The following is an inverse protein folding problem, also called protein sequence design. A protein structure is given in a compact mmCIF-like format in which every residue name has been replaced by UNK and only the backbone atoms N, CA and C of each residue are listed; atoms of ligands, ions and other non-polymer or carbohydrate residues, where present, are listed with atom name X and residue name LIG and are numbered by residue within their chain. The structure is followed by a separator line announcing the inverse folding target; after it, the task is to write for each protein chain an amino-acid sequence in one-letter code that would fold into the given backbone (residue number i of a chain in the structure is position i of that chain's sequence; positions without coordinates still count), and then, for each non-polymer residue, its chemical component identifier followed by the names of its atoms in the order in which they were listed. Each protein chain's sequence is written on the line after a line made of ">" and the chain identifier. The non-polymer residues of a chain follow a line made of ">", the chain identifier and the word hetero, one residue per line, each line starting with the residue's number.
data_IF_621765969123
#
_entry.id   IF_621765969123
#
_cell.length_a   1.000
_cell.length_b   1.000
_cell.length_c   1.000
_cell.angle_alpha   90.00
_cell.angle_beta   90.00
_cell.angle_gamma   90.00
#
_symmetry.space_group_name_H-M   'P 1'
#
loop_
_entity.id
_entity.type
_entity.pdbx_description
1 polymer ?
#
# COMPACT_ATOMS: atom_id res chain seq x y z
N UNK A 1 9.54 -28.87 -15.73
CA UNK A 1 8.95 -28.68 -14.48
C UNK A 1 8.08 -27.95 -14.37
N UNK A 2 6.76 -28.26 -13.91
CA UNK A 2 5.49 -27.94 -13.94
C UNK A 2 4.91 -27.37 -12.38
N UNK A 3 6.43 -27.00 -11.33
CA UNK A 3 5.99 -26.37 -9.72
C UNK A 3 7.05 -26.65 -9.11
N UNK A 4 6.82 -25.65 -8.34
CA UNK A 4 8.80 -25.54 -7.24
C UNK A 4 7.80 -25.06 -6.19
N UNK A 5 9.02 -24.99 -5.07
CA UNK A 5 8.45 -24.56 -3.82
C UNK A 5 9.63 -24.03 -3.57
N UNK A 6 9.37 -23.30 -2.11
CA UNK A 6 10.27 -22.37 -1.18
C UNK A 6 9.49 -22.91 0.32
N UNK A 7 10.04 -23.07 1.38
CA UNK A 7 9.61 -23.55 2.46
C UNK A 7 10.54 -22.96 3.69
N UNK A 8 9.74 -21.84 4.53
CA UNK A 8 10.90 -21.36 5.78
C UNK A 8 11.89 -20.91 5.07
N UNK A 9 11.74 -20.04 4.29
CA UNK A 9 12.96 -19.29 3.44
C UNK A 9 12.96 -17.91 4.07
N UNK A 10 14.24 -17.13 4.41
CA UNK A 10 14.42 -15.82 4.22
C UNK A 10 14.45 -15.22 3.75
N UNK A 11 14.15 -13.66 2.59
CA UNK A 11 14.86 -13.12 2.05
C UNK A 11 15.19 -11.97 2.38
N UNK A 12 15.83 -11.07 2.17
CA UNK A 12 16.63 -9.81 2.39
C UNK A 12 17.24 -9.37 1.27
N UNK A 13 16.28 -8.36 0.76
CA UNK A 13 17.08 -6.91 -0.34
C UNK A 13 17.44 -5.57 0.25
N UNK A 14 18.68 -5.32 0.02
CA UNK A 14 19.05 -4.21 0.72
C UNK A 14 19.91 -3.43 -1.10
N UNK A 15 19.29 -2.78 -1.07
CA UNK A 15 19.98 -1.05 -2.10
C UNK A 15 20.26 0.01 -1.38
N UNK A 16 21.50 -0.02 -1.11
CA UNK A 16 22.34 0.99 -0.63
C UNK A 16 22.49 2.74 -1.14
N UNK A 17 21.79 2.01 -2.58
CA UNK A 17 21.91 3.45 -3.41
C UNK A 17 20.65 3.95 -3.24
N UNK A 18 19.29 3.44 -3.07
CA UNK A 18 17.69 3.64 -3.45
C UNK A 18 17.66 3.67 -1.55
N UNK A 19 18.62 3.63 -0.80
CA UNK A 19 17.72 3.16 0.04
C UNK A 19 16.77 2.85 0.49
N UNK A 20 16.42 1.54 -0.33
CA UNK A 20 15.39 0.52 0.03
C UNK A 20 16.03 -0.84 0.59
N UNK A 21 14.89 -1.40 1.62
CA UNK A 21 15.23 -2.49 2.10
C UNK A 21 13.70 -3.21 2.18
N UNK A 22 14.09 -4.80 1.65
CA UNK A 22 12.84 -5.75 1.84
C UNK A 22 13.33 -7.08 2.67
N UNK A 23 12.77 -7.21 3.34
CA UNK A 23 12.27 -8.30 4.04
C UNK A 23 11.69 -9.17 4.44
N UNK A 24 11.65 -10.41 4.32
CA UNK A 24 10.58 -11.52 4.46
C UNK A 24 11.06 -12.89 5.02
N UNK A 25 10.33 -13.41 6.11
CA UNK A 25 11.14 -14.37 7.20
C UNK A 25 9.60 -15.12 7.32
N UNK A 26 9.74 -16.21 7.23
CA UNK A 26 9.45 -17.33 7.42
C UNK A 26 8.65 -17.87 6.26
N UNK A 27 9.35 -17.27 4.94
CA UNK A 27 8.56 -17.29 3.74
C UNK A 27 8.17 -18.86 3.29
N UNK A 28 7.07 -19.26 2.75
CA UNK A 28 6.66 -20.50 1.80
C UNK A 28 5.70 -19.80 0.60
N UNK A 29 6.78 -20.42 -0.37
CA UNK A 29 6.39 -19.91 -1.60
C UNK A 29 5.99 -21.05 -2.57
N UNK A 30 4.95 -21.10 -3.38
CA UNK A 30 4.76 -22.52 -4.29
C UNK A 30 4.52 -21.85 -5.44
N UNK A 31 4.77 -21.94 -6.82
CA UNK A 31 4.32 -21.90 -8.09
C UNK A 31 3.82 -23.26 -8.63
N UNK A 32 2.67 -23.08 -9.44
CA UNK A 32 2.28 -24.15 -10.58
C UNK A 32 2.45 -23.44 -12.41
N UNK A 33 3.04 -24.34 -12.93
CA UNK A 33 3.12 -23.90 -14.39
C UNK A 33 3.69 -24.70 -15.74
N UNK A 34 3.39 -23.99 -16.65
CA UNK A 34 4.53 -24.66 -17.67
C UNK A 34 5.63 -24.04 -17.91
N UNK A 35 6.90 -23.89 -17.66
CA UNK A 35 8.18 -23.64 -17.55
C UNK A 35 8.46 -24.21 -18.92
N UNK A 36 8.06 -24.88 -20.02
CA UNK A 36 8.79 -25.23 -21.03
C UNK A 36 8.25 -24.24 -22.10
N UNK A 37 7.24 -23.59 -22.13
CA UNK A 37 6.97 -22.14 -23.09
C UNK A 37 7.67 -20.41 -22.59
N UNK A 38 7.71 -20.24 -23.36
CA UNK A 38 8.57 -18.78 -23.15
C UNK A 38 7.17 -17.72 -22.08
N UNK A 39 6.08 -18.49 -22.60
CA UNK A 39 4.76 -17.82 -21.94
C UNK A 39 4.09 -18.78 -21.25
N UNK A 40 4.28 -18.41 -19.73
CA UNK A 40 3.85 -19.09 -18.71
C UNK A 40 2.57 -18.42 -17.87
N UNK A 41 1.62 -19.46 -17.56
CA UNK A 41 0.17 -19.24 -16.82
C UNK A 41 1.09 -19.27 -16.00
N UNK A 42 1.13 -18.68 -14.89
CA UNK A 42 2.36 -18.88 -13.05
C UNK A 42 1.12 -19.00 -12.09
N UNK A 43 0.43 -19.49 -11.41
CA UNK A 43 -0.09 -19.82 -10.34
C UNK A 43 0.66 -19.92 -8.94
N UNK A 44 0.52 -18.32 -8.16
CA UNK A 44 1.33 -18.71 -6.78
C UNK A 44 0.99 -18.91 -5.58
N UNK A 45 1.04 -19.00 -4.50
CA UNK A 45 1.12 -19.16 -2.99
C UNK A 45 1.85 -18.68 -2.29
N UNK A 46 2.02 -17.11 -1.44
CA UNK A 46 3.11 -17.45 -0.55
C UNK A 46 2.32 -16.59 0.29
N UNK A 47 3.20 -17.14 1.53
CA UNK A 47 2.95 -16.90 2.81
C UNK A 47 4.27 -16.11 3.36
N UNK A 48 4.27 -15.28 4.30
CA UNK A 48 5.59 -14.42 5.79
C UNK A 48 5.04 -14.41 6.82
N UNK A 49 5.85 -14.41 7.87
CA UNK A 49 5.55 -14.59 8.90
C UNK A 49 5.59 -12.95 9.55
N UNK A 50 6.73 -12.61 8.57
CA UNK A 50 7.19 -10.92 8.75
C UNK A 50 7.83 -10.40 7.31
N UNK A 51 6.92 -9.19 7.30
CA UNK A 51 7.33 -8.88 6.03
C UNK A 51 7.53 -7.27 5.92
N UNK A 52 8.77 -6.64 5.93
CA UNK A 52 9.45 -5.05 6.23
C UNK A 52 9.46 -4.71 4.92
N UNK A 53 8.88 -3.45 4.24
CA UNK A 53 9.15 -2.46 3.38
C UNK A 53 9.93 -1.34 3.97
N UNK A 54 11.01 -0.64 4.02
CA UNK A 54 11.71 0.59 4.19
C UNK A 54 12.25 0.82 3.35
N UNK A 55 12.07 2.17 2.72
CA UNK A 55 12.47 3.24 1.79
C UNK A 55 12.61 4.46 2.49
N UNK A 56 13.85 5.28 1.84
CA UNK A 56 14.31 6.48 2.66
C UNK A 56 14.22 6.38 4.12
N UNK A 57 14.72 5.27 5.19
CA UNK A 57 14.39 5.16 6.53
C UNK A 57 13.36 5.00 6.87
N UNK A 58 12.05 5.44 6.15
CA UNK A 58 10.86 5.26 6.67
C UNK A 58 9.98 3.79 6.80
N UNK A 59 9.81 3.26 7.59
CA UNK A 59 8.81 1.85 7.74
C UNK A 59 7.53 2.01 6.86
N UNK A 60 7.29 1.76 5.97
CA UNK A 60 6.16 2.07 5.22
C UNK A 60 5.18 0.33 5.13
N UNK A 61 6.30 -0.93 5.55
CA UNK A 61 5.68 -2.06 5.85
C UNK A 61 6.42 -2.17 7.04
N UNK A 62 5.78 -2.66 8.20
CA UNK A 62 6.69 -3.00 9.37
C UNK A 62 6.46 -4.38 10.49
N UNK A 63 6.66 -5.33 9.83
CA UNK A 63 6.52 -6.74 10.64
C UNK A 63 5.02 -7.60 10.16
N UNK A 64 4.31 -6.86 9.01
CA UNK A 64 3.11 -7.55 8.76
C UNK A 64 3.37 -8.86 8.28
N UNK A 65 2.52 -9.72 8.78
CA UNK A 65 2.20 -11.14 7.92
C UNK A 65 1.95 -10.96 6.65
N UNK A 66 1.66 -11.33 5.58
CA UNK A 66 1.31 -11.86 4.35
C UNK A 66 1.21 -13.10 3.47
N UNK A 67 -0.80 -13.39 3.16
CA UNK A 67 -0.57 -14.25 2.44
C UNK A 67 -1.13 -13.59 0.78
N UNK A 68 -0.88 -14.10 -0.40
CA UNK A 68 -0.57 -13.38 -1.44
C UNK A 68 -1.08 -14.49 -2.08
N UNK A 69 -2.08 -14.53 -2.84
CA UNK A 69 -2.15 -15.47 -3.69
C UNK A 69 -1.96 -14.85 -5.22
N UNK A 70 -1.20 -15.61 -6.56
CA UNK A 70 -1.42 -14.50 -7.64
C UNK A 70 -1.35 -15.32 -9.05
N UNK A 71 -2.14 -14.92 -9.87
CA UNK A 71 -2.18 -15.83 -11.15
C UNK A 71 -0.90 -14.44 -11.95
N UNK A 72 -0.15 -14.96 -12.86
CA UNK A 72 0.42 -14.03 -13.39
C UNK A 72 0.62 -15.02 -15.06
N UNK A 73 0.40 -13.95 -15.79
CA UNK A 73 0.52 -14.40 -17.02
C UNK A 73 2.32 -13.84 -17.40
N UNK A 74 3.07 -14.73 -17.89
CA UNK A 74 4.26 -14.03 -17.65
C UNK A 74 4.95 -14.36 -19.48
N UNK A 75 5.30 -13.18 -19.99
CA UNK A 75 6.16 -13.43 -21.11
C UNK A 75 7.31 -13.22 -21.38
N UNK A 76 8.34 -13.93 -21.45
CA UNK A 76 9.83 -14.27 -21.15
C UNK A 76 10.45 -13.44 -21.84
N UNK A 77 10.50 -14.09 -23.44
CA UNK A 77 10.56 -13.12 -24.45
C UNK A 77 10.47 -11.32 -23.97
N UNK A 78 9.99 -10.86 -23.54
CA UNK A 78 9.27 -9.48 -22.95
C UNK A 78 9.81 -8.99 -21.62
N UNK A 79 10.06 -10.22 -20.89
CA UNK A 79 10.11 -10.10 -19.59
C UNK A 79 8.90 -9.41 -18.73
N UNK A 80 7.68 -9.19 -19.22
CA UNK A 80 6.22 -9.33 -18.89
C UNK A 80 5.45 -10.15 -18.65
N UNK A 81 5.33 -9.59 -16.96
CA UNK A 81 4.11 -10.18 -16.14
C UNK A 81 3.22 -9.42 -15.71
N UNK A 82 1.84 -9.78 -16.38
CA UNK A 82 0.51 -9.23 -16.10
C UNK A 82 0.26 -9.73 -14.83
N UNK A 83 -0.51 -9.22 -14.14
CA UNK A 83 -1.42 -9.54 -12.99
C UNK A 83 -3.01 -9.77 -12.86
N UNK A 84 -3.26 -11.11 -12.73
CA UNK A 84 -4.42 -11.18 -12.92
C UNK A 84 -4.86 -12.29 -11.93
N UNK A 85 -6.02 -11.26 -10.95
CA UNK A 85 -6.82 -12.04 -10.58
C UNK A 85 -6.05 -12.96 -9.29
N UNK A 86 -6.06 -11.65 -7.93
CA UNK A 86 -5.66 -12.02 -6.97
C UNK A 86 -6.20 -11.80 -5.88
N UNK A 87 -5.61 -11.84 -4.98
CA UNK A 87 -5.63 -11.94 -3.45
C UNK A 87 -4.47 -11.26 -2.85
N UNK A 88 -4.44 -10.25 -1.64
CA UNK A 88 -3.09 -9.98 -1.42
C UNK A 88 -3.74 -9.73 -0.16
N UNK A 89 -2.95 -10.32 1.34
CA UNK A 89 -3.53 -10.04 2.70
C UNK A 89 -1.85 -9.31 3.16
N UNK A 90 -2.39 -7.96 3.57
CA UNK A 90 -1.25 -7.65 4.60
C UNK A 90 -1.96 -7.41 6.01
N UNK A 91 -1.30 -8.10 7.08
CA UNK A 91 -2.32 -8.60 8.38
C UNK A 91 -3.34 -8.29 7.65
N UNK A 92 -4.67 -8.29 8.44
CA UNK A 92 -6.49 -8.20 8.35
C UNK A 92 -6.57 -7.89 6.63
N UNK A 93 -5.97 -6.55 6.33
CA UNK A 93 -5.71 -5.42 5.28
C UNK A 93 -6.03 -6.48 3.72
N UNK A 94 -7.37 -6.47 3.05
CA UNK A 94 -7.28 -7.30 1.73
C UNK A 94 -6.88 -6.42 0.52
N UNK A 95 -6.39 -6.62 -0.28
CA UNK A 95 -5.52 -6.06 -1.61
C UNK A 95 -5.87 -6.92 -2.88
N UNK A 96 -6.43 -6.00 -3.63
CA UNK A 96 -6.06 -6.62 -4.82
C UNK A 96 -5.64 -5.81 -5.64
N UNK A 97 -4.75 -6.35 -6.90
CA UNK A 97 -3.75 -5.55 -7.94
C UNK A 97 -4.78 -5.98 -9.40
N UNK A 98 -4.38 -5.12 -10.13
CA UNK A 98 -4.72 -5.75 -11.75
C UNK A 98 -3.51 -4.92 -12.16
N UNK A 99 -2.69 -5.66 -13.72
CA UNK A 99 -2.22 -4.43 -14.09
C UNK A 99 -0.50 -5.40 -14.62
N UNK A 100 0.17 -4.68 -14.88
CA UNK A 100 1.65 -5.18 -15.64
C UNK A 100 2.84 -4.83 -14.76
N UNK A 101 3.79 -5.87 -15.07
CA UNK A 101 5.23 -4.95 -15.24
C UNK A 101 6.14 -5.45 -16.07
N UNK A 102 6.83 -4.64 -16.34
CA UNK A 102 7.50 -5.17 -17.92
C UNK A 102 9.48 -4.81 -17.56
N UNK A 103 10.20 -5.62 -18.21
CA UNK A 103 11.32 -5.15 -17.13
C UNK A 103 12.67 -5.21 -18.82
N UNK A 104 12.10 -4.09 -20.03
CA UNK A 104 12.64 -4.55 -21.27
C UNK A 104 14.50 -4.06 -21.35
N UNK A 105 14.76 -3.45 -20.56
CA UNK A 105 16.03 -3.21 -19.82
C UNK A 105 16.30 -2.91 -18.64
N UNK A 106 17.19 -2.02 -18.07
CA UNK A 106 17.18 -2.00 -16.26
C UNK A 106 16.22 -1.24 -15.95
N UNK A 107 15.18 -0.36 -16.91
CA UNK A 107 14.11 0.62 -16.50
C UNK A 107 12.84 -0.82 -16.12
N UNK A 108 12.10 -0.55 -15.81
CA UNK A 108 11.01 -1.05 -14.94
C UNK A 108 9.45 -0.16 -15.44
N UNK A 109 8.89 -0.74 -16.32
CA UNK A 109 7.63 0.07 -17.40
C UNK A 109 6.33 -0.70 -16.29
N UNK A 110 5.69 -0.05 -15.69
CA UNK A 110 4.21 -0.44 -15.40
C UNK A 110 2.83 0.20 -15.32
N UNK A 111 1.82 -0.60 -15.12
CA UNK A 111 0.86 0.12 -15.00
C UNK A 111 0.19 -0.99 -14.15
N UNK A 112 -0.36 -0.76 -12.54
CA UNK A 112 -0.13 -1.50 -11.80
C UNK A 112 -1.68 -0.73 -10.92
N UNK A 113 -3.02 -0.64 -11.03
CA UNK A 113 -4.09 -0.32 -10.52
C UNK A 113 -4.55 -1.46 -8.74
N UNK A 114 -4.56 -1.11 -7.58
CA UNK A 114 -4.97 -1.57 -6.63
C UNK A 114 -5.91 -1.37 -5.89
N UNK A 115 -6.67 -1.67 -5.24
CA UNK A 115 -7.90 -1.52 -4.44
C UNK A 115 -7.85 -2.10 -2.69
N UNK A 116 -8.02 -1.59 -1.83
CA UNK A 116 -9.15 -2.41 -1.01
C UNK A 116 -10.15 -2.78 -1.07
N UNK A 117 -11.23 -3.42 -1.46
CA UNK A 117 -12.66 -3.64 -1.29
C UNK A 117 -13.24 -3.11 0.14
N UNK A 118 -14.40 -2.36 -0.23
CA UNK A 118 -14.77 -1.75 1.15
C UNK A 118 -14.72 -2.48 2.77
N UNK A 119 -13.64 -1.90 3.30
CA UNK A 119 -13.09 -2.89 4.13
C UNK A 119 -13.31 -2.13 5.91
N UNK A 120 -13.02 -2.95 7.18
CA UNK A 120 -13.05 -2.00 8.09
C UNK A 120 -12.02 -1.00 8.59
N UNK A 121 -11.88 0.05 9.06
CA UNK A 121 -10.94 0.59 9.20
C UNK A 121 -10.22 0.14 10.23
N UNK A 122 -10.96 -1.07 11.30
CA UNK A 122 -9.62 -1.76 11.76
C UNK A 122 -8.44 -2.50 11.16
N UNK A 123 -8.69 -3.07 9.94
CA UNK A 123 -8.21 -3.58 8.85
C UNK A 123 -7.16 -2.68 8.82
N UNK A 124 -6.76 -1.34 8.58
CA UNK A 124 -6.09 -0.35 8.02
C UNK A 124 -5.13 0.36 9.65
N UNK A 125 -5.79 0.12 10.46
CA UNK A 125 -4.87 -0.12 11.91
C UNK A 125 -3.86 -1.17 12.02
N UNK A 126 -4.34 -2.80 11.45
CA UNK A 126 -3.76 -3.52 11.84
C UNK A 126 -2.41 -3.51 10.77
N UNK A 127 -2.23 -2.52 9.96
CA UNK A 127 -0.85 -2.32 9.31
C UNK A 127 0.09 -1.60 10.23
N UNK A 128 -0.41 -0.47 10.80
CA UNK A 128 0.23 0.34 11.95
C UNK A 128 1.12 -0.25 12.58
N UNK A 129 2.58 -0.23 12.67
CA UNK A 129 4.00 -0.84 12.82
C UNK A 129 3.44 -1.29 14.79
N UNK A 130 4.31 -1.91 15.04
CA UNK A 130 3.90 -2.50 16.64
C UNK A 130 4.44 -1.93 17.16
N UNK A 131 5.66 -0.61 17.22
CA UNK A 131 5.85 0.45 18.13
C UNK A 131 4.87 1.63 18.59
N UNK A 132 4.28 1.76 17.51
CA UNK A 132 2.73 2.50 17.54
C UNK A 132 1.84 2.08 18.15
N UNK A 133 1.86 1.05 17.87
CA UNK A 133 0.57 0.14 18.11
C UNK A 133 0.35 0.28 19.99
N UNK A 134 1.10 0.18 20.87
CA UNK A 134 0.88 0.63 22.30
C UNK A 134 0.56 1.76 22.34
N UNK A 135 0.27 3.13 21.25
CA UNK A 135 -0.63 4.73 21.96
C UNK A 135 -1.62 3.66 21.00
N UNK A 136 -2.18 2.47 20.71
CA UNK A 136 -3.27 2.40 19.95
C UNK A 136 -3.86 1.40 20.68
N UNK A 137 -3.71 0.59 21.45
CA UNK A 137 -4.01 -0.56 22.47
C UNK A 137 -5.73 -0.24 22.76
N UNK A 138 -6.51 -0.83 22.96
CA UNK A 138 -7.73 -0.60 23.28
C UNK A 138 -8.36 0.44 22.35
N UNK A 139 -8.04 0.94 21.13
CA UNK A 139 -8.75 1.93 20.53
C UNK A 139 -9.77 1.09 19.61
N UNK A 140 -10.98 1.63 19.97
CA UNK A 140 -12.37 1.12 19.47
C UNK A 140 -12.60 1.89 18.36
N UNK A 141 -12.57 1.23 16.87
CA UNK A 141 -12.50 1.92 15.40
C UNK A 141 -13.90 1.35 14.67
N UNK A 142 -14.62 1.81 14.16
CA UNK A 142 -15.46 1.60 13.55
C UNK A 142 -15.74 2.31 12.16
N UNK A 143 -16.09 1.89 11.25
CA UNK A 143 -16.74 2.35 9.85
C UNK A 143 -16.32 1.52 8.45
N UNK A 144 -16.71 1.91 7.22
CA UNK A 144 -16.43 1.28 5.52
C UNK A 144 -15.01 2.40 5.57
N UNK A 145 -13.95 1.63 4.90
CA UNK A 145 -12.75 2.58 4.71
C UNK A 145 -12.52 1.70 3.13
N UNK A 146 -12.37 2.60 2.08
CA UNK A 146 -12.27 2.15 0.57
C UNK A 146 -10.82 2.68 0.27
N UNK A 147 -10.00 2.13 -0.40
CA UNK A 147 -8.71 3.01 -0.99
C UNK A 147 -8.23 1.97 -2.46
N UNK A 148 -8.49 3.37 -3.12
CA UNK A 148 -8.08 2.54 -4.56
C UNK A 148 -6.58 3.57 -5.08
N UNK A 149 -6.14 3.04 -5.81
CA UNK A 149 -5.00 3.42 -5.98
C UNK A 149 -4.11 2.97 -7.01
N UNK A 150 -3.14 3.41 -8.04
CA UNK A 150 -2.19 2.98 -8.81
C UNK A 150 -0.59 3.13 -8.79
N UNK A 151 0.18 2.42 -9.40
CA UNK A 151 1.36 2.98 -9.78
C UNK A 151 1.42 2.87 -11.60
N UNK A 152 1.62 3.85 -12.28
CA UNK A 152 2.05 3.89 -13.35
C UNK A 152 2.96 4.79 -14.01
N UNK A 153 4.05 4.09 -15.19
CA UNK A 153 4.85 5.14 -15.77
C UNK A 153 6.33 4.29 -15.79
N UNK A 154 7.27 4.28 -15.93
CA UNK A 154 8.32 4.19 -15.79
C UNK A 154 9.27 4.45 -14.77
N UNK A 155 9.63 3.31 -14.10
CA UNK A 155 10.92 3.42 -13.05
C UNK A 155 12.06 3.72 -13.68
N UNK A 156 13.17 4.45 -13.48
CA UNK A 156 14.64 3.96 -14.20
C UNK A 156 15.29 4.78 -12.68
N UNK A 157 16.82 4.38 -13.33
CA UNK A 157 17.82 4.66 -11.76
C UNK A 157 17.53 6.35 -11.35
N UNK A 158 16.79 7.36 -12.34
CA UNK A 158 17.24 8.60 -11.36
C UNK A 158 15.10 9.14 -11.56
N UNK A 159 14.20 8.34 -11.97
CA UNK A 159 12.49 8.84 -12.07
C UNK A 159 11.74 8.05 -11.49
N UNK A 160 10.94 8.07 -10.45
CA UNK A 160 9.75 7.46 -10.47
C UNK A 160 8.41 7.59 -11.09
N UNK A 161 7.71 6.07 -11.11
CA UNK A 161 6.63 6.30 -11.67
C UNK A 161 5.69 7.03 -11.50
N UNK A 162 4.58 7.42 -11.72
CA UNK A 162 3.10 8.23 -11.24
C UNK A 162 2.58 7.98 -10.12
N UNK A 163 2.10 7.91 -8.72
CA UNK A 163 1.99 7.55 -8.12
C UNK A 163 0.33 7.87 -7.27
N UNK A 164 -0.80 7.37 -7.59
CA UNK A 164 -2.09 7.59 -7.00
C UNK A 164 -2.83 7.06 -5.91
N UNK A 165 -3.12 7.63 -4.71
CA UNK A 165 -3.93 7.05 -3.38
C UNK A 165 -5.04 7.79 -3.24
N UNK A 166 -6.51 6.77 -3.35
CA UNK A 166 -7.49 7.91 -2.71
C UNK A 166 -8.17 6.94 -1.48
N UNK A 167 -8.19 7.89 -0.55
CA UNK A 167 -8.75 7.22 0.55
C UNK A 167 -10.41 7.41 0.84
N UNK A 168 -10.97 6.75 1.12
CA UNK A 168 -12.19 6.98 1.59
C UNK A 168 -12.66 6.27 3.16
N UNK A 169 -13.45 7.53 3.70
CA UNK A 169 -13.67 6.53 5.12
C UNK A 169 -15.67 6.95 5.23
N UNK A 170 -16.08 6.54 5.39
CA UNK A 170 -17.52 6.46 5.80
C UNK A 170 -17.93 5.83 7.24
N UNK A 171 -19.11 6.46 8.00
CA UNK A 171 -19.22 6.23 9.29
C UNK A 171 -18.04 5.55 10.33
N UNK A 172 -17.13 6.62 10.10
CA UNK A 172 -16.27 6.48 10.84
C UNK A 172 -16.55 6.70 12.51
N UNK A 173 -16.43 6.06 13.15
CA UNK A 173 -16.21 6.07 14.95
C UNK A 173 -14.68 5.88 15.24
N UNK A 174 -14.16 6.30 16.47
CA UNK A 174 -12.92 6.14 17.38
C UNK A 174 -13.60 6.05 18.56
N UNK A 175 -12.84 5.83 19.39
CA UNK A 175 -13.01 5.85 21.39
C UNK A 175 -11.21 5.17 21.38
N UNK A 176 -11.14 6.24 21.88
CA UNK A 176 -9.46 6.25 22.17
C UNK A 176 -9.66 5.97 23.80
N UNK A 177 -8.52 4.66 24.23
CA UNK A 177 -8.51 4.73 25.61
C UNK A 177 -7.99 5.81 26.53
N UNK A 178 -9.09 5.94 27.72
CA UNK A 178 -9.18 6.74 29.04
C UNK A 178 -9.24 8.05 28.44
N UNK A 179 -9.85 8.54 27.50
CA UNK A 179 -10.65 9.71 26.92
C UNK A 179 -12.24 9.64 27.16
N UNK A 180 -13.00 10.43 27.67
CA UNK A 180 -14.16 10.40 27.79
C UNK A 180 -15.11 10.54 26.50
N UNK A 181 -14.51 11.05 25.76
CA UNK A 181 -15.25 11.45 24.54
C UNK A 181 -14.90 10.83 23.07
N UNK A 182 -16.04 10.07 22.96
CA UNK A 182 -15.64 9.75 21.21
C UNK A 182 -15.70 10.09 20.05
N UNK A 183 -15.02 9.85 18.78
CA UNK A 183 -15.00 11.27 17.80
C UNK A 183 -15.93 10.29 16.95
N UNK A 184 -17.36 10.64 16.50
CA UNK A 184 -18.28 10.22 15.71
C UNK A 184 -18.33 10.90 14.09
N UNK A 185 -19.47 9.92 13.36
CA UNK A 185 -19.54 10.57 12.02
C UNK A 185 -18.44 10.82 11.15
N UNK A 186 -17.08 10.32 11.12
CA UNK A 186 -16.21 10.84 10.35
C UNK A 186 -16.13 9.71 8.91
N UNK A 187 -16.00 11.10 8.14
CA UNK A 187 -15.84 11.08 6.74
C UNK A 187 -14.65 11.82 6.19
N UNK A 188 -14.14 10.92 5.65
CA UNK A 188 -12.71 11.32 5.11
C UNK A 188 -12.95 11.28 3.51
N UNK A 189 -12.37 11.80 2.56
CA UNK A 189 -11.84 11.84 2.00
C UNK A 189 -10.19 12.37 1.09
N UNK A 190 -9.56 11.68 1.19
CA UNK A 190 -8.21 12.32 0.72
C UNK A 190 -7.36 10.87 -0.31
N UNK A 191 -7.07 12.51 -1.08
CA UNK A 191 -6.02 12.07 -2.23
C UNK A 191 -4.51 12.27 -2.39
N UNK A 192 -3.66 11.32 -2.33
CA UNK A 192 -2.02 11.43 -2.56
C UNK A 192 -1.73 11.59 -3.75
N UNK A 193 -0.88 12.19 -4.19
CA UNK A 193 -0.35 11.66 -5.88
C UNK A 193 0.66 12.54 -5.84
N UNK A 194 1.71 11.64 -6.80
CA UNK A 194 3.34 12.52 -7.08
C UNK A 194 2.90 11.65 -8.72
N UNK A 195 3.10 12.86 -9.58
CA UNK A 195 3.41 12.58 -11.36
C UNK A 195 4.97 11.72 -11.19
N UNK A 196 4.76 11.59 -12.36
CA UNK A 196 6.15 10.48 -12.63
C UNK A 196 7.38 11.78 -13.16
N UNK A 197 8.72 11.11 -12.69
CA UNK A 197 9.53 12.02 -12.51
C UNK A 197 10.29 11.79 -11.15
N UNK A 198 11.57 12.54 -11.12
CA UNK A 198 12.38 12.79 -9.90
C UNK A 198 12.17 13.73 -8.83
N UNK A 199 10.96 14.69 -9.18
CA UNK A 199 10.66 15.66 -8.39
C UNK A 199 9.82 15.21 -7.31
N UNK A 200 10.19 14.82 -6.09
CA UNK A 200 9.17 15.06 -5.01
C UNK A 200 8.58 15.91 -4.53
N UNK A 201 9.37 17.13 -4.47
CA UNK A 201 8.31 18.23 -4.33
C UNK A 201 6.58 18.27 -4.87
N UNK A 202 6.63 17.64 -6.52
CA UNK A 202 5.65 17.94 -6.86
C UNK A 202 4.35 16.71 -6.54
N UNK A 203 4.49 16.03 -5.48
CA UNK A 203 3.69 15.09 -4.42
C UNK A 203 2.64 16.32 -3.81
N UNK A 204 1.62 15.60 -3.81
CA UNK A 204 0.37 16.39 -3.16
C UNK A 204 -0.48 15.63 -2.04
N UNK A 205 -1.15 16.13 -0.98
CA UNK A 205 -1.84 15.40 -0.40
C UNK A 205 -2.84 16.44 -0.04
N UNK A 206 -4.16 16.00 -1.11
CA UNK A 206 -5.99 16.70 -0.95
C UNK A 206 -6.39 15.66 0.06
N UNK A 207 -7.00 16.72 0.97
CA UNK A 207 -8.00 16.05 1.84
C UNK A 207 -8.87 16.87 1.47
N UNK A 208 -10.25 16.59 0.42
CA UNK A 208 -10.79 17.62 0.09
C UNK A 208 -12.38 17.92 0.93
N UNK A 209 -12.45 16.66 1.94
CA UNK A 209 -13.40 16.32 3.03
C UNK A 209 -12.77 15.32 4.28
N UNK A 210 -13.05 15.98 5.22
CA UNK A 210 -12.54 15.88 6.49
C UNK A 210 -13.58 16.29 7.76
N UNK A 211 -14.88 15.14 7.62
CA UNK A 211 -15.66 15.82 8.74
C UNK A 211 -15.74 14.71 10.00
N UNK A 212 -16.15 15.32 11.00
CA UNK A 212 -16.25 14.66 12.58
C UNK A 212 -16.90 15.14 13.65
N UNK A 213 -17.51 14.51 14.40
CA UNK A 213 -18.29 15.23 15.34
C UNK A 213 -17.03 14.96 16.82
N UNK A 214 -17.08 15.76 18.05
CA UNK A 214 -16.39 15.56 18.91
C UNK A 214 -17.13 16.15 20.40
N UNK A 215 -17.61 15.06 21.42
CA UNK A 215 -18.62 16.37 22.11
C UNK A 215 -19.49 16.86 21.77
N UNK A 216 -20.27 16.59 20.58
CA UNK A 216 -21.34 17.53 20.08
C UNK A 216 -20.95 18.31 18.86
N UNK A 217 -19.76 18.75 18.98
CA UNK A 217 -19.05 19.73 18.47
C UNK A 217 -18.42 19.37 16.75
N UNK A 218 -19.79 19.68 15.54
CA UNK A 218 -19.27 19.28 14.29
C UNK A 218 -18.17 19.90 13.59
N UNK A 219 -17.03 19.51 13.29
CA UNK A 219 -15.83 19.67 12.54
C UNK A 219 -15.76 19.30 11.27
N UNK A 220 -15.20 20.32 10.34
CA UNK A 220 -15.26 19.92 8.70
C UNK A 220 -14.19 20.57 8.78
N UNK A 221 -13.25 19.94 7.98
CA UNK A 221 -11.39 20.29 7.81
C UNK A 221 -11.16 20.18 6.13
N UNK A 222 -10.30 21.17 5.85
CA UNK A 222 -10.48 20.86 4.14
C UNK A 222 -9.13 20.99 4.68
N UNK A 223 -7.96 20.44 3.65
CA UNK A 223 -5.96 20.49 3.31
C UNK A 223 -5.70 20.48 2.32
N UNK A 224 -5.13 21.19 1.58
CA UNK A 224 -3.85 20.96 0.39
C UNK A 224 -2.82 21.07 1.33
N UNK A 225 -1.98 20.30 0.70
CA UNK A 225 -0.73 19.79 1.13
C UNK A 225 0.59 19.54 0.16
N UNK A 226 1.23 20.58 -0.31
CA UNK A 226 2.20 20.46 -1.69
C UNK A 226 3.37 21.28 -1.42
N UNK A 227 4.73 20.76 -2.08
CA UNK A 227 5.88 20.85 -2.02
C UNK A 227 6.70 20.25 -0.58
N UNK A 228 6.47 19.18 -0.63
CA UNK A 228 6.98 18.80 1.03
C UNK A 228 8.39 19.01 1.50
N UNK A 229 9.47 19.01 0.52
CA UNK A 229 10.41 19.40 1.07
C UNK A 229 11.41 20.20 0.80
N UNK A 230 10.90 21.32 0.07
CA UNK A 230 11.54 22.54 -0.11
C UNK A 230 10.78 24.29 0.19
N UNK A 231 9.60 23.69 -0.04
CA UNK A 231 8.95 25.30 0.08
C UNK A 231 7.29 24.54 0.17
N UNK A 232 7.10 24.21 1.69
CA UNK A 232 5.82 23.58 1.95
C UNK A 232 4.78 24.54 2.42
N UNK A 233 3.70 23.94 1.64
CA UNK A 233 2.36 24.98 1.08
C UNK A 233 1.50 24.02 1.95
N UNK A 234 0.82 25.01 2.59
CA UNK A 234 -0.51 24.11 3.51
C UNK A 234 -1.82 25.26 3.35
N UNK A 235 -2.68 25.09 2.65
CA UNK A 235 -3.97 25.62 2.28
C UNK A 235 -4.92 24.73 3.43
N UNK A 236 -5.61 25.30 4.15
CA UNK A 236 -6.70 24.65 5.30
C UNK A 236 -7.39 25.57 5.80
N UNK A 237 -8.72 24.87 5.94
CA UNK A 237 -9.83 25.76 6.16
C UNK A 237 -10.51 24.56 6.89
N UNK A 238 -11.21 25.27 7.83
CA UNK A 238 -11.70 24.70 9.38
C UNK A 238 -13.03 25.67 9.34
N UNK A 239 -14.28 24.98 9.44
CA UNK A 239 -15.61 25.33 9.79
C UNK A 239 -16.25 23.97 11.13
#
# INVERSE_FOLDING_TARGET
>A
LDSYKIENGTISYLDNSGNMMVYLENLNHSGTGDFTSSIINLKTKTTADEFDFIFDNIAYINKATTDINLNLLMDLDKMRFDIEGNEIFLNELKLVANGFVEMPSSDIVMDIKYKAPETNITQLISLIPAEYRGDLAGVNAKGTLALDGFVTGTMTETELPAIGLDIQIKEGFLQYPGLPESINDIVLSALFSLPQGNNLDEMKVDISQLKMNIAGNPIDVRMLFTNPFTSQYIDAGLK
#
